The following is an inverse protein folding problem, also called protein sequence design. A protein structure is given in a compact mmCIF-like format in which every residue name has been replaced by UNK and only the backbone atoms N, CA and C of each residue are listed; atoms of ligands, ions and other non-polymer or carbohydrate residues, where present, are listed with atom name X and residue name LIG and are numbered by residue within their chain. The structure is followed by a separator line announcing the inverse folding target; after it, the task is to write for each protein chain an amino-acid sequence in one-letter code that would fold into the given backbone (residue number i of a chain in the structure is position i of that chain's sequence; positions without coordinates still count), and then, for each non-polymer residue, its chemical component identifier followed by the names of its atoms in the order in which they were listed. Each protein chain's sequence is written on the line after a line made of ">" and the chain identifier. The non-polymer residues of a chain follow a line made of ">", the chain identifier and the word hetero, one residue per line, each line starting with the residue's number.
data_IF_415563129428
#
_entry.id   IF_415563129428
#
_cell.length_a   1.000
_cell.length_b   1.000
_cell.length_c   1.000
_cell.angle_alpha   90.00
_cell.angle_beta   90.00
_cell.angle_gamma   90.00
#
_symmetry.space_group_name_H-M   'P 1'
#
loop_
_entity.id
_entity.type
_entity.pdbx_description
1 polymer ?
#
# COMPACT_ATOMS: atom_id res chain seq x y z
N UNK A 1 -5.88 -0.08 -47.24
CA UNK A 1 -5.43 1.04 -46.51
C UNK A 1 -6.89 1.47 -45.58
N UNK A 2 -6.45 0.74 -44.73
CA UNK A 2 -7.86 1.48 -43.14
C UNK A 2 -7.20 1.79 -42.14
N UNK A 3 -7.79 3.69 -42.98
CA UNK A 3 -7.48 4.58 -42.39
C UNK A 3 -8.05 4.42 -40.40
N UNK A 4 -6.77 4.09 -39.13
CA UNK A 4 -7.56 4.46 -38.44
C UNK A 4 -7.90 5.72 -37.61
N UNK A 5 -9.29 5.53 -37.29
CA UNK A 5 -10.23 6.68 -36.45
C UNK A 5 -9.50 6.64 -35.32
N UNK A 6 -8.78 7.17 -34.84
CA UNK A 6 -8.76 7.74 -33.29
C UNK A 6 -10.29 8.32 -33.36
N UNK A 7 -10.99 7.85 -32.66
CA UNK A 7 -12.03 8.88 -31.60
C UNK A 7 -11.83 9.73 -30.50
N UNK A 8 -11.97 11.02 -31.23
CA UNK A 8 -11.81 11.99 -30.36
C UNK A 8 -12.66 11.43 -28.58
N UNK A 9 -12.68 10.17 -28.07
CA UNK A 9 -13.35 10.16 -27.11
C UNK A 9 -12.30 10.95 -25.93
N UNK A 10 -13.46 11.48 -25.27
CA UNK A 10 -12.76 12.57 -24.10
C UNK A 10 -12.06 11.38 -23.26
N UNK A 11 -11.36 11.93 -22.91
CA UNK A 11 -9.72 11.16 -21.79
C UNK A 11 -10.82 10.98 -21.02
N UNK A 12 -11.13 9.99 -20.48
CA UNK A 12 -11.56 9.55 -19.00
C UNK A 12 -11.58 10.48 -17.67
N UNK A 13 -12.35 10.86 -17.15
CA UNK A 13 -11.94 12.04 -15.71
C UNK A 13 -10.80 11.28 -14.68
N UNK A 14 -11.09 10.09 -14.55
CA UNK A 14 -10.00 9.04 -13.43
C UNK A 14 -8.73 9.68 -14.27
N UNK A 15 -8.16 9.46 -15.61
CA UNK A 15 -6.90 9.95 -16.18
C UNK A 15 -6.66 11.65 -16.30
N UNK A 16 -7.55 11.71 -16.22
CA UNK A 16 -7.11 13.73 -16.03
C UNK A 16 -6.92 14.12 -14.74
N UNK A 17 -7.44 13.55 -13.56
CA UNK A 17 -7.47 13.14 -12.13
C UNK A 17 -5.95 13.10 -11.88
N UNK A 18 -5.47 11.55 -12.54
CA UNK A 18 -3.98 10.78 -12.26
C UNK A 18 -3.36 12.07 -12.87
N UNK A 19 -3.38 12.36 -13.81
CA UNK A 19 -2.21 13.73 -14.96
C UNK A 19 -2.01 15.04 -14.15
N UNK A 20 -3.33 15.16 -13.28
CA UNK A 20 -3.14 16.54 -12.28
C UNK A 20 -2.31 16.17 -11.37
N UNK A 21 -2.38 14.71 -10.60
CA UNK A 21 -1.79 14.39 -9.14
C UNK A 21 -0.15 14.14 -9.58
N UNK A 22 -0.31 13.29 -11.09
CA UNK A 22 1.72 13.57 -11.56
C UNK A 22 2.19 14.44 -11.81
N UNK A 23 1.67 15.84 -12.39
CA UNK A 23 1.77 17.17 -12.59
C UNK A 23 2.02 17.62 -11.22
N UNK A 24 1.52 17.65 -10.05
CA UNK A 24 1.50 18.01 -8.85
C UNK A 24 2.85 17.57 -7.88
N UNK A 25 3.04 16.31 -8.32
CA UNK A 25 3.98 15.53 -7.40
C UNK A 25 5.31 15.86 -7.94
N UNK A 26 5.44 16.29 -9.55
CA UNK A 26 6.95 16.55 -9.97
C UNK A 26 7.05 18.23 -9.87
N UNK A 27 6.08 19.00 -9.53
CA UNK A 27 6.48 20.38 -9.07
C UNK A 27 6.69 20.31 -7.56
N UNK A 28 6.20 19.34 -6.70
CA UNK A 28 6.97 19.13 -5.73
C UNK A 28 8.61 18.79 -5.48
N UNK A 29 8.77 17.61 -6.15
CA UNK A 29 9.45 17.41 -6.09
C UNK A 29 10.87 18.34 -6.82
N UNK A 30 10.61 19.10 -8.12
CA UNK A 30 11.78 20.17 -8.02
C UNK A 30 11.98 21.60 -7.46
N UNK A 31 10.55 21.65 -6.46
CA UNK A 31 10.76 22.04 -5.38
C UNK A 31 11.81 22.24 -4.09
N UNK A 32 12.13 20.44 -3.93
CA UNK A 32 12.57 19.91 -3.38
C UNK A 32 14.13 20.00 -3.69
N UNK A 33 14.02 19.79 -4.83
CA UNK A 33 15.51 19.75 -5.50
C UNK A 33 16.05 21.03 -5.48
N UNK A 34 15.40 22.44 -5.81
CA UNK A 34 15.75 23.38 -5.91
C UNK A 34 16.16 23.48 -4.35
N UNK A 35 15.75 23.45 -3.08
CA UNK A 35 15.43 23.53 -2.06
C UNK A 35 17.09 22.99 -1.62
N UNK A 36 17.64 21.75 -2.14
CA UNK A 36 18.60 20.86 -1.66
C UNK A 36 19.80 21.35 -2.25
N UNK A 37 19.68 21.97 -3.51
CA UNK A 37 20.78 22.88 -4.51
C UNK A 37 21.11 23.82 -3.94
N UNK A 38 20.21 25.04 -3.27
CA UNK A 38 20.49 25.95 -2.33
C UNK A 38 21.13 25.58 -1.02
N UNK A 39 20.98 24.18 -0.39
CA UNK A 39 21.48 24.17 1.24
C UNK A 39 22.94 23.63 0.75
N UNK A 40 23.30 22.69 -0.75
CA UNK A 40 24.38 22.31 -1.03
C UNK A 40 25.49 23.86 -1.23
N UNK A 41 25.14 24.51 -1.56
CA UNK A 41 25.75 25.74 -1.89
C UNK A 41 25.93 26.41 -0.86
N UNK A 42 24.44 26.78 0.51
CA UNK A 42 25.08 27.34 1.62
C UNK A 42 26.05 26.66 1.97
N UNK A 43 26.04 25.16 2.26
CA UNK A 43 26.53 24.17 3.44
C UNK A 43 28.32 24.13 2.80
N UNK A 44 28.52 24.38 1.15
CA UNK A 44 29.85 23.82 0.29
C UNK A 44 30.09 22.62 0.33
N UNK A 45 28.39 21.58 0.24
CA UNK A 45 28.70 20.54 -0.09
C UNK A 45 28.34 20.06 -1.78
N UNK A 46 28.81 18.81 -1.72
CA UNK A 46 28.49 18.80 -3.39
C UNK A 46 27.00 18.11 -3.56
N UNK A 47 26.55 18.43 -4.42
CA UNK A 47 25.03 18.41 -4.77
C UNK A 47 25.03 16.62 -5.03
N UNK A 48 25.88 16.17 -5.63
CA UNK A 48 25.66 14.76 -5.70
C UNK A 48 25.63 13.64 -4.28
N UNK A 49 26.33 14.07 -3.89
CA UNK A 49 26.54 13.47 -2.36
C UNK A 49 25.82 13.21 -1.44
N UNK A 50 25.12 14.65 -1.53
CA UNK A 50 23.96 15.36 -0.81
C UNK A 50 22.87 14.40 -1.06
N UNK A 51 22.49 14.59 -2.14
CA UNK A 51 21.05 13.81 -3.38
C UNK A 51 21.75 12.29 -2.87
N UNK A 52 22.19 11.47 -2.82
CA UNK A 52 22.78 10.35 -2.33
C UNK A 52 22.58 10.16 -0.93
N UNK A 53 23.05 11.23 0.07
CA UNK A 53 22.38 11.22 1.66
C UNK A 53 21.45 11.06 1.59
N UNK A 54 20.22 12.01 0.90
CA UNK A 54 18.85 11.97 1.39
C UNK A 54 18.34 10.77 0.70
N UNK A 55 18.48 10.56 -0.09
CA UNK A 55 17.97 8.56 -0.81
C UNK A 55 18.08 8.16 0.39
N UNK A 56 19.44 7.69 1.08
CA UNK A 56 19.72 7.21 2.06
C UNK A 56 18.94 7.09 3.14
N UNK A 57 18.44 8.40 2.99
CA UNK A 57 17.87 8.79 4.36
C UNK A 57 16.46 8.34 4.49
N UNK A 58 16.14 8.50 3.14
CA UNK A 58 14.41 8.39 2.48
C UNK A 58 14.26 6.64 2.61
N UNK A 59 15.37 5.75 2.55
CA UNK A 59 15.10 4.20 2.88
C UNK A 59 14.48 3.88 3.84
N UNK A 60 14.97 4.67 5.47
CA UNK A 60 14.37 4.12 6.55
C UNK A 60 13.05 4.56 6.74
N UNK A 61 12.20 5.71 6.31
CA UNK A 61 11.14 5.75 6.14
C UNK A 61 10.63 4.63 5.61
N UNK A 62 10.83 4.68 4.96
CA UNK A 62 10.39 3.60 3.54
C UNK A 62 10.10 2.15 4.32
N UNK A 63 11.45 1.87 4.49
CA UNK A 63 11.91 0.57 5.59
C UNK A 63 10.69 0.69 6.54
N UNK A 64 10.36 1.21 7.17
CA UNK A 64 9.92 1.24 8.71
C UNK A 64 8.11 1.59 8.09
N UNK A 65 7.42 1.63 7.26
CA UNK A 65 6.74 1.78 6.66
C UNK A 65 6.62 0.38 6.17
N UNK A 66 6.86 -0.56 5.55
CA UNK A 66 6.36 -1.08 4.42
C UNK A 66 6.93 -2.39 5.92
N UNK A 67 7.71 -2.03 6.72
CA UNK A 67 7.88 -3.27 8.11
C UNK A 67 6.77 -2.76 8.88
N UNK A 68 5.53 -2.12 9.26
CA UNK A 68 4.85 -1.45 10.29
C UNK A 68 5.71 -1.10 11.24
N UNK A 69 6.66 -0.15 11.59
CA UNK A 69 7.43 -0.10 12.35
C UNK A 69 6.75 0.46 13.69
N UNK A 70 6.73 0.74 15.16
CA UNK A 70 6.63 1.76 15.61
C UNK A 70 7.26 2.63 15.97
N UNK A 71 6.70 3.81 16.56
CA UNK A 71 7.60 4.83 16.92
C UNK A 71 9.32 4.46 17.56
N UNK A 72 8.91 3.55 18.83
CA UNK A 72 10.07 3.31 19.32
C UNK A 72 11.00 1.89 18.37
N UNK A 73 10.45 1.67 17.85
CA UNK A 73 11.85 1.07 16.91
C UNK A 73 11.74 1.49 15.81
N UNK A 74 11.40 3.03 15.37
CA UNK A 74 12.17 4.00 14.43
C UNK A 74 13.24 4.19 14.92
N UNK A 75 13.21 4.40 16.78
CA UNK A 75 14.19 5.28 17.10
C UNK A 75 15.21 4.97 17.61
N UNK A 76 14.93 3.31 18.07
CA UNK A 76 16.22 2.61 18.34
C UNK A 76 17.02 2.51 16.78
N UNK A 77 16.71 2.48 15.85
CA UNK A 77 17.00 1.85 14.51
C UNK A 77 17.98 3.29 13.82
N UNK A 78 17.52 4.48 14.56
CA UNK A 78 18.04 5.93 14.11
C UNK A 78 18.90 5.65 15.09
N UNK A 79 19.09 5.41 16.21
CA UNK A 79 20.05 5.58 17.22
C UNK A 79 21.22 4.62 16.53
N UNK A 80 21.18 3.06 16.55
CA UNK A 80 21.67 2.09 15.71
C UNK A 80 22.69 2.64 14.51
N UNK A 81 22.08 4.01 13.63
CA UNK A 81 22.44 4.63 12.63
C UNK A 81 23.42 6.04 12.72
N UNK A 82 23.25 5.76 14.16
CA UNK A 82 24.52 6.50 14.99
C UNK A 82 24.01 8.23 15.53
N UNK A 83 22.56 8.39 14.99
CA UNK A 83 21.91 9.80 15.38
C UNK A 83 22.16 9.94 16.85
N UNK A 84 22.20 10.86 17.23
CA UNK A 84 22.30 11.56 18.58
C UNK A 84 20.83 11.47 19.33
N UNK A 85 20.10 10.90 20.83
CA UNK A 85 19.45 10.31 21.26
C UNK A 85 17.94 11.63 20.92
N UNK A 86 18.16 12.92 21.18
CA UNK A 86 17.75 14.33 20.57
C UNK A 86 17.14 13.61 19.44
N UNK A 87 17.65 13.83 18.15
CA UNK A 87 17.37 13.42 16.84
C UNK A 87 16.55 12.57 16.78
N UNK A 88 16.98 11.19 17.29
CA UNK A 88 16.57 9.94 17.17
C UNK A 88 14.95 10.12 17.81
N UNK A 89 14.69 10.55 19.10
CA UNK A 89 13.77 11.07 19.64
C UNK A 89 12.47 12.05 18.92
N UNK A 90 13.10 13.11 18.71
CA UNK A 90 12.51 14.14 17.34
C UNK A 90 12.12 13.32 15.67
N UNK A 91 12.73 12.44 15.30
CA UNK A 91 12.20 11.63 14.46
C UNK A 91 10.89 10.43 14.77
N UNK A 92 11.38 9.96 15.94
CA UNK A 92 10.15 9.23 16.82
C UNK A 92 9.06 9.48 17.01
N UNK A 93 8.80 10.89 16.76
CA UNK A 93 7.76 11.68 17.30
C UNK A 93 7.18 12.20 15.99
N UNK A 94 8.03 12.36 15.23
CA UNK A 94 7.57 12.85 13.93
C UNK A 94 6.73 11.21 12.90
N UNK A 95 7.64 10.55 13.26
CA UNK A 95 7.30 8.84 12.52
C UNK A 95 5.54 8.50 13.12
N UNK A 96 5.31 9.42 14.44
CA UNK A 96 4.06 8.55 15.31
C UNK A 96 2.94 9.61 14.43
N UNK A 97 3.20 10.74 14.39
CA UNK A 97 2.33 11.83 13.70
C UNK A 97 2.18 11.38 12.59
N UNK A 98 2.89 11.12 11.18
CA UNK A 98 2.83 10.90 10.40
C UNK A 98 2.62 9.39 9.17
N UNK A 99 3.13 8.73 10.39
CA UNK A 99 2.91 7.15 9.60
C UNK A 99 1.57 6.90 9.50
N UNK A 100 0.23 7.40 10.21
CA UNK A 100 -0.81 6.71 9.50
C UNK A 100 -1.40 7.69 8.46
N UNK A 101 -0.93 8.85 7.90
CA UNK A 101 -1.15 9.25 6.87
C UNK A 101 -0.16 8.53 5.92
N UNK A 102 1.17 8.60 6.11
CA UNK A 102 2.21 7.89 4.70
C UNK A 102 1.33 6.05 4.92
N UNK A 103 0.63 5.55 6.01
CA UNK A 103 0.63 4.20 5.71
C UNK A 103 -0.86 4.76 4.92
N UNK A 104 -1.68 5.17 5.22
CA UNK A 104 -2.75 5.53 3.90
C UNK A 104 -2.67 5.84 2.36
N UNK A 105 -1.53 6.86 2.65
CA UNK A 105 -0.91 7.02 1.04
C UNK A 105 -0.64 5.75 0.56
N UNK A 106 0.44 4.90 1.10
CA UNK A 106 1.27 3.62 0.76
C UNK A 106 -0.10 2.73 0.64
N UNK A 107 -0.87 2.61 0.95
CA UNK A 107 -2.08 2.11 1.07
C UNK A 107 -3.04 2.58 0.06
N UNK A 108 -3.03 3.47 -0.24
CA UNK A 108 -4.20 4.35 -1.24
C UNK A 108 -3.42 4.30 -2.50
N UNK A 109 -2.22 4.19 -2.95
CA UNK A 109 -1.55 3.39 -4.01
C UNK A 109 -1.33 2.74 -4.45
N UNK A 110 -1.91 1.46 -3.61
CA UNK A 110 -1.53 0.27 -3.82
C UNK A 110 -3.18 -0.96 -3.88
N UNK A 111 -3.93 -0.08 -2.75
CA UNK A 111 -5.57 -0.56 -3.24
C UNK A 111 -6.54 0.31 -4.27
N UNK A 112 -6.05 1.43 -4.73
CA UNK A 112 -6.82 1.96 -6.36
C UNK A 112 -6.59 0.92 -7.33
N UNK A 113 -5.71 -0.76 -7.18
CA UNK A 113 -5.28 -1.73 -8.03
C UNK A 113 -6.96 -2.34 -7.74
N UNK A 114 -7.25 -2.81 -6.87
CA UNK A 114 -8.33 -3.80 -6.25
C UNK A 114 -8.62 -3.86 -5.37
N UNK A 115 -9.66 -2.31 -5.06
CA UNK A 115 -10.89 -2.29 -3.66
C UNK A 115 -11.98 -3.48 -3.56
N UNK A 116 -11.60 -4.44 -2.51
CA UNK A 116 -12.74 -5.41 -2.12
C UNK A 116 -14.09 -4.27 -1.73
N UNK A 117 -15.40 -4.33 -2.51
CA UNK A 117 -16.27 -3.59 -2.13
C UNK A 117 -17.20 -4.21 -1.27
N UNK A 118 -17.65 -5.57 -1.39
CA UNK A 118 -18.78 -6.62 -1.20
C UNK A 118 -18.21 -8.09 -1.24
N UNK A 119 -18.58 -8.58 -0.08
CA UNK A 119 -18.24 -10.12 -0.34
C UNK A 119 -19.51 -11.18 0.16
N UNK A 120 -20.03 -11.81 -0.63
CA UNK A 120 -20.91 -12.64 -0.34
C UNK A 120 -20.49 -14.12 0.39
N UNK A 121 -20.90 -14.57 1.12
CA UNK A 121 -20.56 -16.16 1.24
C UNK A 121 -21.62 -16.80 1.05
N UNK A 122 -21.38 -18.45 0.62
CA UNK A 122 -22.12 -19.43 0.56
C UNK A 122 -22.00 -20.49 1.24
N UNK A 123 -22.48 -21.15 2.10
CA UNK A 123 -21.82 -22.60 2.97
C UNK A 123 -22.60 -23.30 2.27
N UNK A 124 -21.65 -24.39 1.24
CA UNK A 124 -22.04 -25.67 0.37
C UNK A 124 -22.04 -27.09 1.76
N UNK A 125 -23.44 -27.90 2.04
CA UNK A 125 -22.72 -29.31 1.59
C UNK A 125 -23.20 -30.30 0.59
N UNK A 126 -22.66 -30.97 0.33
CA UNK A 126 -22.04 -31.87 -1.23
C UNK A 126 -23.45 -33.11 -0.38
N UNK A 127 -24.17 -33.27 -1.04
CA UNK A 127 -24.84 -34.74 -0.53
C UNK A 127 -24.98 -35.77 -1.97
N UNK A 128 -24.12 -36.70 -1.57
CA UNK A 128 -23.77 -37.54 -2.98
C UNK A 128 -24.62 -39.08 -2.66
N UNK A 129 -24.70 -39.45 -3.66
CA UNK A 129 -25.50 -40.59 -3.55
C UNK A 129 -24.90 -41.96 -4.45
N UNK A 130 -23.92 -41.56 -5.26
CA UNK A 130 -22.72 -42.48 -5.95
C UNK A 130 -21.87 -41.99 -6.58
N UNK A 131 -20.80 -41.12 -5.81
CA UNK A 131 -19.84 -40.45 -5.47
C UNK A 131 -19.07 -41.16 -3.86
N UNK A 132 -17.94 -42.26 -4.02
CA UNK A 132 -17.98 -42.60 -2.52
C UNK A 132 -16.95 -41.81 -2.19
N UNK A 133 -16.41 -40.77 -2.65
CA UNK A 133 -15.36 -39.53 -2.13
C UNK A 133 -15.81 -38.49 -1.82
N UNK A 134 -16.81 -38.15 -2.56
CA UNK A 134 -17.16 -36.52 -2.04
C UNK A 134 -18.79 -36.36 -1.47
N UNK A 135 -19.44 -37.51 -0.99
CA UNK A 135 -20.57 -37.28 0.06
C UNK A 135 -20.49 -37.05 1.50
N UNK A 136 -21.02 -35.48 1.80
CA UNK A 136 -20.48 -34.99 2.93
C UNK A 136 -19.56 -33.89 3.27
N UNK A 137 -18.73 -33.39 1.88
CA UNK A 137 -17.72 -32.95 1.84
C UNK A 137 -18.29 -31.49 2.24
N UNK A 138 -18.43 -30.90 3.35
CA UNK A 138 -18.36 -29.61 3.53
C UNK A 138 -17.72 -28.32 3.28
N UNK A 139 -18.16 -27.19 1.97
CA UNK A 139 -17.36 -26.45 1.61
C UNK A 139 -18.24 -24.93 1.64
N UNK A 140 -17.28 -23.80 1.49
CA UNK A 140 -17.37 -22.67 1.58
C UNK A 140 -17.14 -21.72 0.21
N UNK A 141 -17.97 -21.39 -0.10
CA UNK A 141 -18.11 -20.45 -1.35
C UNK A 141 -17.73 -19.22 -1.35
N UNK A 142 -16.81 -18.09 -0.94
CA UNK A 142 -16.80 -17.12 -1.01
C UNK A 142 -16.93 -16.07 -2.53
N UNK A 143 -17.51 -15.57 -2.84
CA UNK A 143 -17.59 -14.37 -3.81
C UNK A 143 -17.07 -12.83 -3.75
N UNK A 144 -16.16 -12.59 -4.08
CA UNK A 144 -15.78 -11.41 -3.86
C UNK A 144 -15.51 -9.97 -4.82
N UNK A 145 -16.36 -8.70 -4.75
CA UNK A 145 -16.75 -8.30 -5.04
C UNK A 145 -15.58 -7.06 -5.49
N UNK A 146 -14.68 -7.18 -6.26
CA UNK A 146 -13.49 -6.43 -6.20
C UNK A 146 -13.56 -4.97 -7.44
N UNK A 147 -13.06 -3.73 -6.91
CA UNK A 147 -13.36 -2.66 -7.73
C UNK A 147 -11.97 -2.49 -8.31
N UNK A 148 -11.60 -2.57 -10.06
CA UNK A 148 -10.55 -2.46 -10.39
C UNK A 148 -10.22 -1.18 -11.32
N UNK A 149 -9.89 -0.20 -10.92
CA UNK A 149 -10.05 1.13 -11.26
C UNK A 149 -11.54 1.63 -11.39
N UNK A 150 -12.54 1.75 -12.35
CA UNK A 150 -13.53 1.88 -13.03
C UNK A 150 -14.84 0.83 -13.51
N UNK A 151 -14.12 -0.14 -12.86
CA UNK A 151 -15.05 -1.67 -13.17
C UNK A 151 -14.68 -2.85 -12.10
N UNK A 152 -16.15 -3.26 -11.82
CA UNK A 152 -16.46 -4.04 -10.50
C UNK A 152 -16.55 -5.95 -11.32
N UNK A 153 -14.89 -6.41 -10.78
CA UNK A 153 -14.71 -7.56 -10.66
C UNK A 153 -15.61 -8.82 -9.78
N UNK A 154 -15.91 -10.13 -9.94
CA UNK A 154 -16.48 -10.93 -9.43
C UNK A 154 -15.32 -12.25 -9.33
N UNK A 155 -14.66 -11.89 -7.75
CA UNK A 155 -14.13 -13.26 -7.70
C UNK A 155 -14.44 -14.44 -6.76
N UNK A 156 -14.59 -15.59 -7.44
CA UNK A 156 -15.18 -16.87 -6.99
C UNK A 156 -13.84 -17.55 -6.39
N UNK A 157 -14.50 -17.60 -4.74
CA UNK A 157 -13.06 -19.00 -4.38
C UNK A 157 -14.27 -20.05 -3.42
N UNK A 158 -13.83 -20.97 -3.44
CA UNK A 158 -14.17 -22.27 -2.86
C UNK A 158 -12.91 -22.55 -1.75
N UNK A 159 -12.93 -22.89 -0.64
CA UNK A 159 -12.47 -23.36 0.54
C UNK A 159 -12.66 -24.14 1.39
N UNK A 160 -12.11 -25.16 1.62
CA UNK A 160 -12.81 -25.98 2.48
C UNK A 160 -12.33 -25.98 4.07
N UNK A 161 -13.56 -26.60 5.29
CA UNK A 161 -13.12 -26.06 6.61
C UNK A 161 -12.52 -25.33 7.22
N UNK A 162 -11.17 -26.60 6.91
CA UNK A 162 -9.97 -26.05 7.81
C UNK A 162 -9.31 -24.98 6.61
N UNK A 163 -8.88 -24.56 5.37
CA UNK A 163 -8.74 -23.75 4.84
C UNK A 163 -9.24 -22.31 5.32
N UNK A 164 -10.66 -22.01 5.43
CA UNK A 164 -11.21 -21.21 6.34
C UNK A 164 -11.42 -20.91 7.45
N UNK A 165 -10.90 -22.22 8.22
CA UNK A 165 -10.14 -21.36 9.86
C UNK A 165 -8.87 -20.82 9.43
N UNK A 166 -8.03 -21.16 8.48
CA UNK A 166 -6.83 -20.30 8.35
C UNK A 166 -6.70 -19.09 7.71
N UNK A 167 -7.68 -19.21 6.95
CA UNK A 167 -7.96 -17.28 6.41
C UNK A 167 -8.88 -16.40 7.18
N UNK A 168 -9.68 -17.10 8.42
CA UNK A 168 -10.19 -16.13 9.09
C UNK A 168 -9.03 -15.71 10.63
N UNK A 169 -7.83 -16.72 10.84
CA UNK A 169 -6.85 -16.33 12.03
C UNK A 169 -5.99 -15.19 10.76
N UNK A 170 -5.47 -15.29 9.55
CA UNK A 170 -5.11 -14.61 8.86
C UNK A 170 -5.87 -13.11 8.96
N UNK A 171 -6.91 -12.75 8.26
CA UNK A 171 -8.03 -11.80 8.71
C UNK A 171 -7.42 -11.32 9.73
N UNK A 172 -7.46 -12.08 10.58
CA UNK A 172 -7.71 -11.33 12.67
C UNK A 172 -6.07 -10.94 12.61
N UNK A 173 -5.35 -11.80 12.23
CA UNK A 173 -3.73 -10.86 12.08
C UNK A 173 -3.48 -9.65 11.31
N UNK A 174 -3.75 -9.68 10.63
CA UNK A 174 -4.19 -8.53 9.57
C UNK A 174 -4.77 -7.63 10.03
N UNK A 175 -6.05 -7.86 10.82
CA UNK A 175 -7.13 -6.52 11.60
C UNK A 175 -6.15 -5.69 12.27
N UNK A 176 -5.50 -6.80 13.54
CA UNK A 176 -4.52 -5.97 14.88
C UNK A 176 -3.57 -5.80 14.12
N UNK A 177 -2.78 -5.40 12.38
CA UNK A 177 -1.58 -4.88 12.40
C UNK A 177 -2.27 -3.72 11.82
N UNK A 178 -3.49 -3.45 10.99
CA UNK A 178 -3.99 -2.33 10.37
C UNK A 178 -4.62 -1.52 11.97
N UNK A 179 -4.86 -2.21 13.16
CA UNK A 179 -5.11 -1.17 14.55
C UNK A 179 -4.01 -0.37 14.75
N UNK A 180 -2.97 -1.28 14.74
CA UNK A 180 -1.29 -0.54 14.73
C UNK A 180 -0.92 0.96 14.08
N UNK A 181 -1.80 1.17 13.25
CA UNK A 181 -1.48 2.16 12.23
C UNK A 181 -2.53 3.13 13.01
N UNK A 182 -3.19 3.40 13.61
CA UNK A 182 -4.52 4.13 14.64
C UNK A 182 -4.24 4.99 16.21
#
# INVERSE_FOLDING_TARGET
>A
MGRLHCTEDPVPEAVGGDMQQLNQLGAQVERFLAQLSEFATTNQISLGSLRSIVKSLLLVPNGALKKSLTAKQVQADFITLGLSEEKATYFSEKWKQNAPTLARWAIGQTLMINQLIDMEWKFGVTSGSSELEKVGSIFLQLKLVVKKGNQTENVYIELTLPQFYSFLHEMERVRTSMECFC
#
